data_IF_620476175293
#
_entry.id   IF_620476175293
#
_cell.length_a   1.000
_cell.length_b   1.000
_cell.length_c   1.000
_cell.angle_alpha   90.00
_cell.angle_beta   90.00
_cell.angle_gamma   90.00
#
_symmetry.space_group_name_H-M   'P 1'
#
loop_
_entity.id
_entity.type
_entity.pdbx_description
1 polymer ?
#
# COMPACT_ATOMS: atom_id res chain seq x y z
N UNK A 1 35.08 -18.56 -12.26
CA UNK A 1 35.08 -18.07 -10.72
C UNK A 1 34.70 -16.33 -10.77
N UNK A 2 35.14 -15.72 -10.94
CA UNK A 2 35.03 -14.32 -10.86
C UNK A 2 33.30 -13.82 -11.18
N UNK A 3 33.24 -14.76 -12.88
CA UNK A 3 31.89 -14.35 -13.13
C UNK A 3 30.59 -14.58 -11.98
N UNK A 4 30.97 -16.14 -11.66
CA UNK A 4 30.03 -16.51 -10.16
C UNK A 4 29.48 -15.38 -9.40
N UNK A 5 30.94 -14.92 -8.80
CA UNK A 5 30.85 -13.82 -7.57
C UNK A 5 30.47 -12.55 -8.24
N UNK A 6 30.63 -12.58 -9.33
CA UNK A 6 29.66 -11.04 -9.59
C UNK A 6 28.48 -11.60 -10.19
N UNK A 7 27.44 -12.50 -10.84
CA UNK A 7 26.34 -12.69 -10.32
C UNK A 7 25.92 -12.73 -9.47
N UNK A 8 26.55 -13.51 -8.22
CA UNK A 8 25.84 -13.30 -7.04
C UNK A 8 25.69 -12.55 -6.26
N UNK A 9 26.66 -11.63 -6.20
CA UNK A 9 27.20 -10.09 -5.28
C UNK A 9 25.85 -9.48 -6.65
N UNK A 10 25.35 -9.07 -7.46
CA UNK A 10 24.05 -8.77 -8.68
C UNK A 10 23.15 -8.87 -7.75
N UNK A 11 22.98 -10.26 -7.83
CA UNK A 11 21.87 -10.94 -7.56
C UNK A 11 21.20 -10.65 -5.81
N UNK A 12 22.43 -9.98 -5.07
CA UNK A 12 22.13 -9.70 -3.48
C UNK A 12 21.93 -8.72 -3.61
N UNK A 13 22.37 -7.71 -4.22
CA UNK A 13 21.99 -5.85 -4.14
C UNK A 13 20.61 -6.11 -4.97
N UNK A 14 20.51 -6.35 -5.68
CA UNK A 14 19.07 -6.43 -6.26
C UNK A 14 18.25 -6.26 -5.09
N UNK A 15 18.18 -7.77 -4.46
CA UNK A 15 17.31 -8.52 -3.50
C UNK A 15 17.72 -7.39 -2.80
N UNK A 16 18.27 -6.92 -2.06
CA UNK A 16 18.73 -5.67 -0.94
C UNK A 16 17.84 -4.39 -1.20
N UNK A 17 17.76 -4.10 -2.51
CA UNK A 17 17.32 -2.80 -3.12
C UNK A 17 15.70 -2.68 -3.15
N UNK A 18 15.28 -3.83 -3.89
CA UNK A 18 14.03 -4.34 -3.89
C UNK A 18 13.34 -4.21 -2.30
N UNK A 19 13.88 -5.10 -1.42
CA UNK A 19 13.72 -5.43 0.11
C UNK A 19 13.90 -3.68 0.72
N UNK A 20 14.71 -2.92 0.21
CA UNK A 20 14.69 -1.62 0.75
C UNK A 20 13.58 -0.78 0.41
N UNK A 21 13.18 -0.48 -0.82
CA UNK A 21 12.33 0.01 -1.19
C UNK A 21 10.54 -0.79 -0.63
N UNK A 22 10.91 -2.02 -0.46
CA UNK A 22 9.46 -2.86 0.01
C UNK A 22 9.38 -2.41 1.79
N UNK A 23 10.99 -1.79 2.12
CA UNK A 23 10.49 -1.83 3.54
C UNK A 23 10.50 -0.50 4.08
N UNK A 24 10.99 0.66 3.10
CA UNK A 24 10.88 1.91 3.58
C UNK A 24 9.06 2.30 3.50
N UNK A 25 8.02 0.86 2.35
CA UNK A 25 6.97 1.21 2.82
C UNK A 25 6.20 1.06 3.97
N UNK A 26 7.31 0.07 5.15
CA UNK A 26 6.56 -0.65 6.48
C UNK A 26 7.74 0.38 7.99
N UNK A 27 8.55 1.40 7.63
CA UNK A 27 9.43 1.64 8.82
C UNK A 27 8.76 2.81 9.22
N UNK A 28 7.20 3.02 9.33
CA UNK A 28 6.39 3.25 10.62
C UNK A 28 6.51 2.83 11.57
N UNK A 29 6.99 1.69 11.96
CA UNK A 29 6.61 0.73 13.33
C UNK A 29 7.99 -0.27 13.31
N UNK A 30 8.21 0.11 14.55
CA UNK A 30 9.54 -0.25 15.12
C UNK A 30 8.65 -1.49 16.23
N UNK A 31 8.56 -2.99 15.72
CA UNK A 31 7.98 -3.42 16.38
C UNK A 31 6.97 -4.66 15.23
N UNK A 32 7.70 -5.38 15.06
CA UNK A 32 7.08 -7.11 14.91
C UNK A 32 8.05 -8.10 14.66
N UNK A 33 9.26 -8.79 15.03
CA UNK A 33 9.48 -9.83 14.21
C UNK A 33 7.96 -10.53 14.31
N UNK A 34 7.47 -11.75 13.40
CA UNK A 34 6.97 -13.04 13.41
C UNK A 34 5.61 -12.35 12.81
N UNK A 35 5.26 -12.48 11.70
CA UNK A 35 3.96 -13.42 11.10
C UNK A 35 4.30 -13.84 9.85
N UNK A 36 5.06 -15.05 9.65
CA UNK A 36 4.22 -16.50 9.17
C UNK A 36 3.29 -16.01 8.47
N UNK A 37 3.03 -15.97 7.21
CA UNK A 37 2.34 -17.28 5.79
C UNK A 37 0.64 -17.05 7.02
N UNK A 38 0.06 -15.82 5.76
CA UNK A 38 -1.27 -16.40 6.04
C UNK A 38 -2.03 -16.19 4.92
N UNK A 39 -2.46 -16.90 3.98
CA UNK A 39 -2.98 -16.99 2.94
C UNK A 39 -4.69 -16.55 3.23
N UNK A 40 -5.83 -15.82 3.20
CA UNK A 40 -7.34 -15.98 3.04
C UNK A 40 -7.74 -14.86 3.60
N UNK A 41 -8.75 -14.34 2.55
CA UNK A 41 -9.78 -13.69 2.71
C UNK A 41 -9.90 -12.39 4.36
N UNK A 42 -10.42 -11.61 3.91
CA UNK A 42 -11.31 -10.27 4.95
C UNK A 42 -11.12 -9.84 6.35
N UNK A 43 -9.97 -9.29 6.57
CA UNK A 43 -9.97 -8.45 7.52
C UNK A 43 -9.90 -7.10 7.29
N UNK A 44 -10.80 -5.93 7.64
CA UNK A 44 -10.71 -4.80 7.25
C UNK A 44 -9.25 -4.16 8.29
N UNK A 45 -8.13 -4.17 7.10
CA UNK A 45 -7.29 -2.90 7.08
C UNK A 45 -7.37 -2.01 8.41
N UNK A 46 -7.56 -2.01 9.79
CA UNK A 46 -7.18 -0.45 10.14
C UNK A 46 -6.59 0.32 9.58
N UNK A 47 -7.14 0.86 8.48
CA UNK A 47 -6.68 1.96 7.56
C UNK A 47 -6.59 3.08 8.48
N UNK A 48 -5.40 3.44 8.98
CA UNK A 48 -5.39 5.15 9.06
C UNK A 48 -5.69 5.64 8.37
N UNK A 49 -6.96 5.75 7.81
CA UNK A 49 -7.54 7.12 6.52
C UNK A 49 -6.72 7.83 7.11
N UNK A 50 -5.99 8.64 5.63
CA UNK A 50 -5.84 9.89 6.02
C UNK A 50 -7.18 10.75 6.05
N UNK A 51 -7.13 12.18 6.34
CA UNK A 51 -8.10 13.07 6.06
C UNK A 51 -8.87 13.26 5.00
N UNK A 52 -7.80 12.62 3.94
CA UNK A 52 -8.54 12.61 2.33
C UNK A 52 -9.36 11.08 2.50
N UNK A 53 -9.10 10.15 2.84
CA UNK A 53 -9.60 8.95 2.59
C UNK A 53 -10.65 8.44 3.39
N UNK A 54 -11.04 9.71 4.04
CA UNK A 54 -12.68 9.53 5.17
C UNK A 54 -13.46 8.95 4.11
N UNK A 55 -14.46 8.02 4.86
CA UNK A 55 -15.65 7.61 4.17
C UNK A 55 -16.74 8.68 3.99
N UNK A 56 -16.79 9.59 4.78
CA UNK A 56 -17.86 10.26 4.78
C UNK A 56 -17.16 11.46 4.00
N UNK A 57 -16.26 11.77 3.63
CA UNK A 57 -15.30 12.95 2.74
C UNK A 57 -16.07 11.99 1.26
N UNK A 58 -15.48 11.11 0.88
CA UNK A 58 -15.68 10.50 -0.08
C UNK A 58 -16.98 10.50 -0.59
N UNK A 59 -18.37 10.17 0.51
CA UNK A 59 -19.57 10.29 0.15
C UNK A 59 -20.33 11.61 0.10
N UNK A 60 -19.47 13.14 0.76
CA UNK A 60 -20.29 14.16 0.38
C UNK A 60 -19.71 14.28 -1.00
N UNK A 61 -18.54 14.05 -1.34
CA UNK A 61 -17.90 14.29 -2.88
C UNK A 61 -18.72 13.40 -3.80
N UNK A 62 -19.29 12.07 -3.44
CA UNK A 62 -20.31 11.72 -4.49
C UNK A 62 -21.57 12.11 -4.51
N UNK A 63 -22.46 12.80 -3.51
CA UNK A 63 -23.58 13.20 -3.36
C UNK A 63 -23.58 15.04 -4.39
N UNK A 64 -22.25 15.53 -4.30
CA UNK A 64 -22.29 16.97 -4.59
C UNK A 64 -22.07 16.26 -6.34
N UNK A 65 -21.15 15.25 -6.66
CA UNK A 65 -21.32 15.06 -7.97
C UNK A 65 -22.58 14.37 -8.91
N UNK A 66 -22.96 13.80 -8.05
CA UNK A 66 -24.60 13.11 -8.34
C UNK A 66 -25.27 14.23 -8.88
N UNK A 67 -25.76 15.07 -8.08
CA UNK A 67 -26.87 16.57 -7.63
C UNK A 67 -26.28 17.20 -8.63
N UNK A 68 -25.20 17.28 -9.63
CA UNK A 68 -24.73 17.91 -10.64
C UNK A 68 -24.83 17.49 -11.83
N UNK A 69 -24.55 16.26 -12.24
CA UNK A 69 -25.35 15.17 -13.18
C UNK A 69 -26.34 15.41 -13.19
N UNK A 70 -27.17 14.94 -11.90
CA UNK A 70 -28.83 15.47 -12.27
C UNK A 70 -29.36 16.88 -13.05
N UNK A 71 -29.49 16.59 -13.91
CA UNK A 71 -30.34 18.30 -15.00
C UNK A 71 -31.45 18.20 -14.09
N UNK A 72 -32.15 19.63 -14.10
CA UNK A 72 -33.18 19.77 -13.18
C UNK A 72 -34.57 19.33 -13.95
N UNK A 73 -35.11 18.67 -13.37
CA UNK A 73 -36.32 17.83 -14.23
C UNK A 73 -37.32 18.85 -13.69
N UNK A 74 -37.24 20.21 -14.68
CA UNK A 74 -38.48 20.92 -15.37
C UNK A 74 -38.50 21.32 -17.18
#
# INVERSE_FOLDING_TARGET
>A
MLFLVTLASAVIITLLLWKAMNTERNSSRPGLRHALWRPSGGAVRSRVSGPDDDPDFLRHLDETVRRREDPPTT
#
